data_IF_767280765093
#
_entry.id   IF_767280765093
#
_cell.length_a   1.000
_cell.length_b   1.000
_cell.length_c   1.000
_cell.angle_alpha   90.00
_cell.angle_beta   90.00
_cell.angle_gamma   90.00
#
_symmetry.space_group_name_H-M   'P 1'
#
loop_
_entity.id
_entity.type
_entity.pdbx_description
1 polymer ?
#
# COMPACT_ATOMS: atom_id res chain seq x y z
N UNK A 1 0.86 -36.20 3.69
CA UNK A 1 1.71 -34.83 4.14
C UNK A 1 2.38 -33.93 3.22
N UNK A 2 1.64 -33.09 2.57
CA UNK A 2 1.81 -32.66 1.25
C UNK A 2 3.18 -31.58 1.04
N UNK A 3 4.00 -32.13 1.04
CA UNK A 3 5.35 -30.68 1.35
C UNK A 3 6.21 -31.27 0.21
N UNK A 4 5.56 -31.41 -0.97
CA UNK A 4 7.21 -31.44 -2.01
C UNK A 4 7.17 -30.83 -2.50
N UNK A 5 7.09 -28.86 -2.36
CA UNK A 5 7.90 -28.11 -3.47
C UNK A 5 7.45 -26.94 -2.84
N UNK A 6 7.82 -26.91 -0.89
CA UNK A 6 7.64 -25.40 -0.34
C UNK A 6 9.62 -25.36 -0.59
N UNK A 7 9.52 -24.00 -0.92
CA UNK A 7 11.21 -22.94 -0.91
C UNK A 7 11.27 -22.68 0.45
N UNK A 8 12.78 -22.88 1.00
CA UNK A 8 13.10 -22.60 2.03
C UNK A 8 13.40 -21.24 2.61
N UNK A 9 12.94 -21.08 3.74
CA UNK A 9 13.48 -19.26 4.09
C UNK A 9 14.51 -18.53 3.44
N UNK A 10 15.78 -19.13 3.08
CA UNK A 10 17.25 -18.69 2.39
C UNK A 10 16.87 -18.39 1.27
N UNK A 11 16.20 -19.20 0.47
CA UNK A 11 15.89 -19.11 -1.17
C UNK A 11 14.81 -17.70 -1.18
N UNK A 12 13.86 -17.82 -0.41
CA UNK A 12 12.61 -16.61 0.11
C UNK A 12 13.50 -15.10 0.12
N UNK A 13 14.39 -15.27 1.05
CA UNK A 13 15.02 -13.74 1.73
C UNK A 13 16.38 -13.54 0.88
N UNK A 14 17.02 -14.42 0.30
CA UNK A 14 18.13 -13.87 -0.32
C UNK A 14 17.49 -13.19 -2.01
N UNK A 15 16.10 -13.84 -2.84
CA UNK A 15 15.45 -13.49 -3.71
C UNK A 15 14.70 -11.46 -3.67
N UNK A 16 14.45 -11.55 -1.98
CA UNK A 16 13.97 -10.60 -1.95
C UNK A 16 15.22 -9.60 -2.04
N UNK A 17 16.26 -9.54 -1.28
CA UNK A 17 16.99 -9.10 -1.22
C UNK A 17 17.65 -8.77 -2.87
N UNK A 18 17.80 -9.43 -3.80
CA UNK A 18 18.06 -9.07 -4.94
C UNK A 18 17.33 -8.19 -5.75
N UNK A 19 15.75 -8.29 -5.59
CA UNK A 19 14.73 -7.81 -6.46
C UNK A 19 14.98 -6.23 -6.00
N UNK A 20 14.75 -6.28 -4.49
CA UNK A 20 15.01 -4.77 -3.79
C UNK A 20 16.13 -4.01 -4.41
N UNK A 21 17.01 -4.50 -4.48
CA UNK A 21 18.47 -4.14 -4.76
C UNK A 21 18.63 -3.91 -6.84
N UNK A 22 17.84 -4.59 -7.24
CA UNK A 22 18.62 -5.04 -8.89
C UNK A 22 17.15 -5.51 -9.57
N UNK A 23 15.75 -4.38 -9.70
CA UNK A 23 14.76 -4.68 -9.71
C UNK A 23 14.67 -4.45 -11.36
N UNK A 24 15.33 -3.20 -11.69
CA UNK A 24 15.72 -2.97 -13.23
C UNK A 24 16.49 -3.56 -13.97
N UNK A 25 17.14 -4.26 -13.79
CA UNK A 25 18.25 -5.53 -14.16
C UNK A 25 17.53 -6.70 -14.66
N UNK A 26 16.16 -7.29 -13.77
CA UNK A 26 15.61 -8.64 -13.41
C UNK A 26 14.18 -8.74 -14.97
N UNK A 27 13.90 -9.58 -15.30
CA UNK A 27 13.18 -9.94 -16.38
C UNK A 27 12.46 -10.66 -16.05
N UNK A 28 11.05 -11.39 -16.59
CA UNK A 28 9.97 -12.36 -16.18
C UNK A 28 10.82 -13.80 -16.97
N UNK A 29 11.60 -13.58 -17.67
CA UNK A 29 12.27 -15.03 -17.98
C UNK A 29 13.50 -15.63 -16.66
N UNK A 30 13.48 -17.19 -17.19
CA UNK A 30 14.24 -17.57 -16.14
C UNK A 30 15.87 -17.96 -16.53
N UNK A 31 15.99 -18.07 -17.61
CA UNK A 31 17.31 -17.64 -18.04
C UNK A 31 18.35 -16.84 -17.95
N UNK A 32 17.35 -16.06 -18.45
CA UNK A 32 17.97 -14.31 -17.99
C UNK A 32 18.78 -13.96 -16.69
N UNK A 33 17.48 -14.31 -16.06
CA UNK A 33 17.52 -13.98 -14.18
C UNK A 33 18.41 -14.91 -13.64
N UNK A 34 18.53 -15.83 -14.10
CA UNK A 34 19.51 -17.38 -13.99
C UNK A 34 20.84 -16.97 -13.82
N UNK A 35 21.16 -16.26 -15.19
CA UNK A 35 22.59 -15.87 -15.60
C UNK A 35 22.90 -14.38 -14.53
N UNK A 36 22.02 -13.71 -14.29
CA UNK A 36 21.81 -12.25 -13.57
C UNK A 36 22.50 -12.53 -12.16
N UNK A 37 21.67 -13.84 -11.87
CA UNK A 37 21.88 -14.18 -10.46
C UNK A 37 23.12 -14.86 -9.95
N UNK A 38 24.11 -15.46 -11.62
CA UNK A 38 25.56 -15.87 -11.34
C UNK A 38 25.99 -14.63 -10.93
N UNK A 39 26.31 -13.61 -11.83
CA UNK A 39 26.93 -12.24 -11.53
C UNK A 39 26.44 -11.45 -10.58
N UNK A 40 25.60 -11.19 -10.26
CA UNK A 40 25.21 -10.74 -8.88
C UNK A 40 25.48 -11.12 -7.51
N UNK A 41 25.86 -12.45 -7.23
CA UNK A 41 25.90 -12.91 -6.16
C UNK A 41 26.50 -14.31 -6.37
N UNK A 42 27.63 -14.68 -5.00
CA UNK A 42 28.34 -15.52 -5.20
C UNK A 42 27.36 -16.76 -4.50
N UNK A 43 26.74 -17.72 -5.18
CA UNK A 43 25.66 -18.87 -4.57
C UNK A 43 26.65 -19.70 -5.09
N UNK A 44 26.67 -21.08 -4.24
CA UNK A 44 27.67 -21.90 -3.52
C UNK A 44 27.01 -23.17 -4.40
N UNK A 45 25.89 -23.11 -4.91
CA UNK A 45 25.07 -24.76 -5.52
C UNK A 45 24.75 -24.44 -6.50
N UNK A 46 24.49 -24.62 -7.73
CA UNK A 46 23.56 -24.97 -8.94
C UNK A 46 22.20 -25.36 -8.23
N UNK A 47 21.71 -25.86 -7.47
CA UNK A 47 20.35 -26.19 -7.10
C UNK A 47 19.76 -24.93 -6.30
N UNK A 48 20.54 -24.00 -5.36
CA UNK A 48 20.34 -22.74 -4.54
C UNK A 48 20.34 -22.09 -5.63
N UNK A 49 20.72 -22.17 -6.53
CA UNK A 49 20.84 -20.41 -7.81
C UNK A 49 19.04 -21.07 -8.54
N UNK A 50 19.37 -21.94 -9.07
CA UNK A 50 17.68 -22.35 -9.99
C UNK A 50 16.60 -22.49 -8.86
N UNK A 51 16.55 -22.50 -7.66
CA UNK A 51 15.51 -21.86 -6.65
C UNK A 51 15.18 -20.85 -6.54
N UNK A 52 16.68 -20.15 -6.82
CA UNK A 52 16.58 -18.35 -6.47
C UNK A 52 16.17 -17.71 -7.49
N UNK A 53 16.89 -18.39 -8.68
CA UNK A 53 15.91 -18.14 -10.34
C UNK A 53 14.74 -17.84 -10.28
N UNK A 54 14.37 -19.61 -10.13
CA UNK A 54 12.59 -19.59 -10.41
C UNK A 54 11.87 -18.78 -9.03
N UNK A 55 12.35 -18.32 -8.17
CA UNK A 55 11.79 -17.49 -7.15
C UNK A 55 11.56 -15.97 -7.38
N UNK A 56 12.50 -15.42 -7.94
CA UNK A 56 12.48 -14.32 -8.59
C UNK A 56 11.60 -13.98 -10.01
N UNK A 57 11.39 -15.04 -10.84
CA UNK A 57 10.42 -15.07 -11.87
C UNK A 57 9.18 -14.75 -10.96
N UNK A 58 8.97 -15.54 -10.21
CA UNK A 58 7.83 -15.94 -9.61
C UNK A 58 6.86 -14.91 -8.93
N UNK A 59 8.12 -14.27 -8.39
CA UNK A 59 7.91 -12.55 -7.59
C UNK A 59 7.81 -11.17 -8.67
N UNK A 60 8.41 -11.52 -9.49
CA UNK A 60 8.42 -10.58 -11.01
C UNK A 60 6.97 -10.62 -11.42
N UNK A 61 5.94 -11.50 -11.76
CA UNK A 61 4.88 -12.07 -12.05
C UNK A 61 3.85 -11.43 -11.05
N UNK A 62 4.57 -11.56 -9.78
CA UNK A 62 3.29 -10.88 -8.87
C UNK A 62 3.09 -9.90 -8.50
N UNK A 63 4.21 -8.62 -9.04
CA UNK A 63 4.81 -7.40 -8.76
C UNK A 63 3.52 -6.70 -10.20
N UNK A 64 3.76 -7.41 -10.70
CA UNK A 64 2.63 -6.78 -12.18
C UNK A 64 1.19 -6.61 -11.40
N UNK A 65 1.08 -7.63 -10.99
CA UNK A 65 -0.14 -7.82 -10.66
C UNK A 65 -0.87 -7.32 -9.11
N UNK A 66 0.57 -6.56 -8.19
CA UNK A 66 -0.21 -5.72 -7.35
C UNK A 66 1.28 -6.23 -6.44
N UNK A 67 1.00 -5.02 -5.58
CA UNK A 67 1.64 -4.92 -4.50
C UNK A 67 2.53 -6.20 -3.70
N UNK A 68 3.82 -6.45 -3.29
CA UNK A 68 3.70 -7.38 -2.87
C UNK A 68 4.55 -7.60 -1.26
N UNK A 69 4.17 -7.97 -0.15
CA UNK A 69 3.99 -8.04 1.13
C UNK A 69 6.03 -7.99 0.82
N UNK A 70 6.22 -7.32 1.60
CA UNK A 70 7.88 -7.21 2.16
C UNK A 70 8.63 -7.26 1.19
N UNK A 71 8.60 -6.86 0.25
CA UNK A 71 9.69 -5.98 -1.12
C UNK A 71 8.97 -4.53 -0.91
N UNK A 72 10.40 -3.54 -0.74
CA UNK A 72 10.30 -1.87 -0.90
C UNK A 72 10.95 -2.23 -2.32
N UNK A 73 10.33 -1.69 -3.32
CA UNK A 73 10.71 -1.00 -4.46
C UNK A 73 10.97 0.73 -4.33
N UNK A 74 11.97 1.04 -4.22
CA UNK A 74 12.10 2.61 -4.13
C UNK A 74 11.14 3.48 -5.18
N UNK A 75 10.85 2.51 -5.99
CA UNK A 75 9.90 3.21 -7.28
C UNK A 75 8.54 3.93 -6.61
N UNK A 76 8.56 2.16 -6.13
CA UNK A 76 6.71 2.58 -5.67
C UNK A 76 6.87 2.99 -4.65
N UNK A 77 8.04 3.51 -3.79
CA UNK A 77 7.48 4.57 -2.89
C UNK A 77 7.32 5.94 -3.19
N UNK A 78 8.38 6.14 -4.11
CA UNK A 78 8.29 7.86 -4.86
C UNK A 78 6.87 8.07 -5.64
N UNK A 79 6.17 7.35 -5.99
CA UNK A 79 4.71 6.93 -6.79
C UNK A 79 3.58 6.99 -6.43
N UNK A 80 3.96 6.12 -4.86
CA UNK A 80 2.69 6.30 -3.52
C UNK A 80 3.16 7.81 -2.91
N UNK A 81 4.02 8.61 -2.67
CA UNK A 81 3.98 9.82 -2.23
C UNK A 81 3.66 11.19 -3.08
N UNK A 82 3.59 10.80 -4.77
CA UNK A 82 3.25 12.03 -5.52
C UNK A 82 1.69 11.93 -5.29
N UNK A 83 1.00 10.47 -4.97
CA UNK A 83 -0.69 9.94 -5.23
C UNK A 83 -1.07 10.74 -3.30
N UNK A 84 -0.22 10.28 -2.56
CA UNK A 84 -0.47 10.71 -1.09
C UNK A 84 -0.48 12.17 -1.04
N UNK A 85 0.50 12.40 -1.73
CA UNK A 85 0.09 14.16 -1.30
C UNK A 85 -0.29 14.88 -2.43
N UNK A 86 -0.97 14.39 -3.36
CA UNK A 86 -2.02 14.97 -4.27
C UNK A 86 -2.72 15.87 -3.52
N UNK A 87 -2.30 17.25 -3.63
CA UNK A 87 -3.60 18.66 -2.74
C UNK A 87 -4.38 18.34 -4.21
N UNK A 88 -5.72 18.45 -3.69
CA UNK A 88 -6.66 18.96 -4.73
C UNK A 88 -6.44 20.70 -4.92
N UNK A 89 -7.91 21.31 -6.04
CA UNK A 89 -7.25 22.69 -6.18
C UNK A 89 -8.62 23.13 -5.68
N UNK A 90 -9.53 22.03 -4.91
CA UNK A 90 -10.33 22.37 -4.25
C UNK A 90 -10.84 21.29 -2.90
N UNK A 91 -10.43 22.49 -1.65
CA UNK A 91 -10.25 21.73 0.05
C UNK A 91 -11.64 21.58 -0.19
N UNK A 92 -12.49 20.32 0.52
CA UNK A 92 -13.06 19.34 1.04
C UNK A 92 -13.87 20.92 2.12
N UNK A 93 -13.29 21.23 2.92
CA UNK A 93 -13.33 22.01 4.12
C UNK A 93 -13.38 23.61 3.08
N UNK A 94 -13.52 23.90 2.13
CA UNK A 94 -13.76 25.19 1.36
C UNK A 94 -15.36 26.21 2.16
N UNK A 95 -15.13 26.77 2.95
CA UNK A 95 -16.46 27.56 3.50
C UNK A 95 -17.41 27.87 1.98
N UNK A 96 -16.80 28.04 1.02
CA UNK A 96 -17.47 28.75 -0.40
C UNK A 96 -18.63 27.21 -1.39
N UNK A 97 -18.06 26.33 -0.67
CA UNK A 97 -18.49 24.74 -1.22
C UNK A 97 -19.07 24.22 -0.17
N UNK A 98 -18.91 24.31 0.70
CA UNK A 98 -19.83 23.22 2.22
C UNK A 98 -21.33 24.15 2.33
N UNK A 99 -22.50 23.62 1.83
CA UNK A 99 -24.17 24.49 2.02
C UNK A 99 -24.44 24.46 3.41
N UNK A 100 -24.09 23.19 4.27
CA UNK A 100 -24.28 23.24 5.67
C UNK A 100 -22.87 22.52 6.67
N UNK A 101 -22.72 23.17 7.73
CA UNK A 101 -21.96 22.65 8.66
C UNK A 101 -22.39 22.12 9.84
N UNK A 102 -22.37 20.98 9.86
CA UNK A 102 -23.19 20.06 10.96
C UNK A 102 -22.62 20.47 12.35
N UNK A 103 -22.57 21.15 13.18
CA UNK A 103 -22.23 21.27 14.58
C UNK A 103 -22.99 20.76 15.92
N UNK A 104 -22.07 19.66 16.71
CA UNK A 104 -23.01 19.38 18.01
C UNK A 104 -23.15 20.36 18.99
N UNK A 105 -23.95 20.35 19.89
CA UNK A 105 -24.50 21.16 20.89
C UNK A 105 -23.21 22.39 21.71
N UNK A 106 -22.47 20.82 22.04
CA UNK A 106 -21.51 21.81 23.00
C UNK A 106 -20.18 22.22 22.21
N UNK A 107 -20.58 21.95 21.18
CA UNK A 107 -18.94 22.64 19.88
C UNK A 107 -20.36 24.15 19.14
N UNK A 108 -21.54 23.99 19.50
CA UNK A 108 -22.09 25.40 18.66
C UNK A 108 -22.25 26.01 20.07
N UNK A 109 -21.86 26.12 21.54
CA UNK A 109 -22.05 26.77 22.66
C UNK A 109 -21.02 26.82 22.77
N UNK A 110 -19.42 26.60 22.72
CA UNK A 110 -18.16 26.87 22.26
C UNK A 110 -17.83 27.78 21.32
N UNK A 111 -18.56 27.83 20.13
CA UNK A 111 -18.49 28.73 19.44
C UNK A 111 -19.01 29.92 19.78
N UNK A 112 -20.51 29.96 19.89
CA UNK A 112 -20.57 31.30 20.36
C UNK A 112 -19.96 32.25 21.82
N UNK A 113 -19.44 31.42 22.87
CA UNK A 113 -18.18 31.57 23.96
C UNK A 113 -17.59 32.33 23.60
N UNK A 114 -16.70 32.37 22.43
CA UNK A 114 -15.67 32.90 21.58
C UNK A 114 -15.79 33.47 20.21
N UNK A 115 -17.09 34.02 20.39
CA UNK A 115 -17.63 35.03 19.48
C UNK A 115 -17.18 34.69 18.21
N UNK A 116 -17.40 33.78 17.36
CA UNK A 116 -16.76 33.39 16.52
C UNK A 116 -18.27 33.31 15.07
N UNK A 117 -17.73 34.02 14.36
CA UNK A 117 -19.18 33.94 13.85
C UNK A 117 -19.41 33.38 12.70
N UNK A 118 -19.38 32.33 12.30
CA UNK A 118 -19.30 30.93 11.34
C UNK A 118 -20.65 30.76 10.33
N UNK A 119 -20.26 31.12 9.08
CA UNK A 119 -21.32 30.95 7.87
C UNK A 119 -22.09 29.74 7.67
N UNK A 120 -23.49 29.25 8.15
CA UNK A 120 -24.03 27.51 7.74
C UNK A 120 -24.01 26.97 8.88
N UNK A 121 -24.00 27.11 9.99
CA UNK A 121 -23.99 26.07 11.25
C UNK A 121 -25.46 25.35 10.97
N UNK A 122 -25.20 24.36 10.93
CA UNK A 122 -26.86 23.58 11.60
C UNK A 122 -26.66 22.24 12.57
N UNK A 123 -27.71 22.43 13.32
CA UNK A 123 -27.43 21.14 14.47
C UNK A 123 -27.91 19.85 12.99
N UNK A 124 -27.49 18.46 13.83
CA UNK A 124 -27.48 17.19 13.38
C UNK A 124 -28.86 16.79 13.79
N UNK A 125 -29.45 16.26 12.30
CA UNK A 125 -31.12 15.81 12.61
C UNK A 125 -30.82 14.64 12.93
N UNK A 126 -31.67 14.38 14.31
CA UNK A 126 -31.41 12.56 14.99
C UNK A 126 -32.16 11.62 14.14
N UNK A 127 -31.26 10.82 13.56
CA UNK A 127 -32.12 9.89 12.68
C UNK A 127 -32.33 8.83 13.87
N UNK A 128 -33.95 8.90 14.68
CA UNK A 128 -34.23 7.75 15.23
C UNK A 128 -34.75 6.24 14.54
N UNK A 129 -33.52 5.74 14.19
CA UNK A 129 -33.71 4.27 13.36
C UNK A 129 -33.48 3.28 14.83
N UNK A 130 -34.33 3.14 15.51
CA UNK A 130 -34.63 2.28 16.24
C UNK A 130 -34.58 0.62 15.44
N UNK A 131 -33.22 0.35 15.75
CA UNK A 131 -32.89 -0.80 15.14
C UNK A 131 -33.79 -2.42 15.50
N UNK A 132 -34.76 -2.79 15.06
CA UNK A 132 -36.04 -3.31 15.51
C UNK A 132 -34.88 -4.84 16.14
N UNK A 133 -34.99 -5.47 17.54
CA UNK A 133 -34.90 -6.48 18.47
C UNK A 133 -35.11 -7.61 17.81
N UNK A 134 -34.00 -8.46 16.43
CA UNK A 134 -34.15 -9.38 16.23
C UNK A 134 -34.79 -10.99 17.62
N UNK A 135 -35.65 -11.72 17.48
CA UNK A 135 -35.91 -12.44 18.27
C UNK A 135 -35.09 -13.97 18.14
#
# INVERSE_FOLDING_TARGET
MGCGRVRTKTVKKASRVIIEKYYTKLTHDFHTNKRICEEIAVIPSKKMRNRIAGFITHLMKRIEKGPVRGISIKLQEEERERRDNYMPEISIIDPKNLPQIEADLETRQMVEAMDMNIPNLVEPKQSNTVMPIRR
#
